data_IF_678779808234
#
_entry.id   IF_678779808234
#
_cell.length_a   1.000
_cell.length_b   1.000
_cell.length_c   1.000
_cell.angle_alpha   90.00
_cell.angle_beta   90.00
_cell.angle_gamma   90.00
#
_symmetry.space_group_name_H-M   'P 1'
#
loop_
_entity.id
_entity.type
_entity.pdbx_description
1 polymer ?
#
# COMPACT_ATOMS: atom_id res chain seq x y z
N UNK A 1 21.28 16.28 -4.23
CA UNK A 1 20.26 15.22 -3.28
C UNK A 1 19.29 14.62 -3.92
N UNK A 2 18.68 13.25 -3.74
CA UNK A 2 17.76 12.63 -4.14
C UNK A 2 16.86 13.13 -3.47
N UNK A 3 15.30 13.99 -4.78
CA UNK A 3 14.20 14.12 -4.04
C UNK A 3 13.20 13.07 -3.25
N UNK A 4 13.04 13.17 -1.94
CA UNK A 4 12.32 12.71 -1.37
C UNK A 4 10.61 12.05 -2.42
N UNK A 5 10.26 11.00 -2.37
CA UNK A 5 8.95 10.88 -2.50
C UNK A 5 7.79 11.33 -1.65
N UNK A 6 8.53 11.12 -0.34
CA UNK A 6 7.50 11.07 0.63
C UNK A 6 8.44 11.66 1.88
N UNK A 7 7.66 12.95 1.97
CA UNK A 7 8.14 13.57 3.22
C UNK A 7 7.81 14.39 4.24
N UNK A 8 7.87 13.76 5.70
CA UNK A 8 6.90 13.91 6.62
C UNK A 8 7.70 14.61 7.97
N UNK A 9 7.44 15.84 8.50
CA UNK A 9 8.08 16.74 9.61
C UNK A 9 6.82 16.80 10.50
N UNK A 10 7.28 16.20 12.02
CA UNK A 10 6.15 16.40 13.06
C UNK A 10 5.03 16.06 12.98
N UNK A 11 4.49 15.36 11.93
CA UNK A 11 3.36 15.02 11.96
C UNK A 11 2.16 14.16 12.91
N UNK A 12 1.39 14.98 13.54
CA UNK A 12 0.22 14.62 14.63
C UNK A 12 -1.05 14.31 14.01
N UNK A 13 -1.80 13.63 14.57
CA UNK A 13 -2.77 13.17 13.85
C UNK A 13 -3.69 13.37 15.62
N UNK A 14 -5.41 13.62 15.22
CA UNK A 14 -6.38 13.32 16.40
C UNK A 14 -7.25 12.41 15.97
N UNK A 15 -7.97 11.69 16.59
CA UNK A 15 -9.10 10.97 16.08
C UNK A 15 -10.04 11.49 17.37
N UNK A 16 -11.14 11.67 16.89
CA UNK A 16 -11.86 12.08 18.29
C UNK A 16 -11.58 12.86 19.29
N UNK A 17 -10.64 13.62 18.96
CA UNK A 17 -10.13 14.09 20.19
C UNK A 17 -8.51 13.88 20.99
N UNK A 18 -8.82 12.69 20.63
CA UNK A 18 -7.41 11.77 21.47
C UNK A 18 -6.28 11.93 19.95
N UNK A 19 -5.29 11.66 20.22
CA UNK A 19 -3.55 11.77 19.44
C UNK A 19 -3.64 10.51 19.46
N UNK A 20 -3.60 9.90 17.78
CA UNK A 20 -3.66 8.76 17.30
C UNK A 20 -1.95 8.25 16.59
N UNK A 21 -1.29 9.45 15.90
CA UNK A 21 -0.38 9.55 15.52
C UNK A 21 0.69 10.86 16.24
N UNK A 22 1.30 10.90 17.18
CA UNK A 22 2.28 11.93 17.40
C UNK A 22 3.34 12.24 17.10
N UNK A 23 3.89 13.11 16.81
CA UNK A 23 5.24 13.57 16.56
C UNK A 23 6.09 12.80 15.20
N UNK A 24 5.81 12.32 14.37
CA UNK A 24 6.54 11.44 13.35
C UNK A 24 6.72 12.13 12.42
N UNK A 25 8.10 11.78 11.89
CA UNK A 25 8.93 12.46 11.18
C UNK A 25 9.78 11.27 10.33
N UNK A 26 9.69 11.50 9.17
CA UNK A 26 10.39 10.04 8.37
C UNK A 26 10.34 10.39 6.95
N UNK A 27 11.21 10.14 5.97
CA UNK A 27 11.00 10.18 4.67
C UNK A 27 11.44 9.17 3.71
N UNK A 28 10.81 8.67 2.63
CA UNK A 28 11.16 7.36 1.71
C UNK A 28 11.89 8.56 0.04
N UNK A 29 12.65 7.17 0.03
CA UNK A 29 13.53 7.61 -0.87
C UNK A 29 12.92 6.93 -2.02
N UNK A 30 12.99 7.52 -3.35
CA UNK A 30 12.57 6.76 -4.76
C UNK A 30 12.79 5.33 -4.96
N UNK A 31 11.97 4.81 -5.84
CA UNK A 31 12.16 3.14 -6.03
C UNK A 31 12.57 2.14 -4.84
N UNK A 32 12.35 2.50 -2.93
CA UNK A 32 12.16 2.11 -2.30
C UNK A 32 11.25 1.35 -1.75
N UNK A 33 10.98 0.11 -1.22
CA UNK A 33 9.87 -0.29 -0.34
C UNK A 33 9.74 -0.08 0.90
N UNK A 34 9.20 0.33 1.63
CA UNK A 34 8.91 0.55 3.21
C UNK A 34 7.87 0.04 3.88
N UNK A 35 8.41 -0.51 4.89
CA UNK A 35 6.67 -1.43 5.78
C UNK A 35 6.72 -0.46 6.64
N UNK A 36 5.72 -0.47 6.84
CA UNK A 36 5.14 -0.10 8.34
C UNK A 36 4.54 -0.88 9.42
N UNK A 37 5.53 -1.11 10.33
CA UNK A 37 4.91 -2.33 11.10
C UNK A 37 4.76 -1.49 12.82
N UNK A 38 4.20 -2.33 13.22
CA UNK A 38 3.27 -1.71 14.92
C UNK A 38 2.04 -2.47 15.39
N UNK A 39 1.68 -2.75 16.58
CA UNK A 39 0.74 -3.48 17.08
C UNK A 39 -0.71 -2.79 16.77
N UNK A 40 -1.66 -3.65 17.11
CA UNK A 40 -2.83 -2.73 16.76
C UNK A 40 -3.31 -1.74 17.38
N UNK A 41 -4.09 -0.75 17.03
CA UNK A 41 -4.49 0.65 17.31
C UNK A 41 -3.16 1.26 17.37
N UNK A 42 -1.83 1.28 16.81
CA UNK A 42 -0.73 1.99 17.24
C UNK A 42 -0.61 3.53 16.31
N UNK A 43 -1.63 3.36 15.18
CA UNK A 43 -2.17 4.43 14.41
C UNK A 43 -1.82 4.49 12.97
N UNK A 44 -1.23 3.13 12.64
CA UNK A 44 -0.45 2.79 11.21
C UNK A 44 -1.88 3.45 10.33
N UNK A 45 -3.18 2.90 10.26
CA UNK A 45 -3.92 2.94 8.99
C UNK A 45 -4.25 4.47 8.95
N UNK A 46 -4.05 5.30 10.73
CA UNK A 46 -4.54 6.87 10.73
C UNK A 46 -3.21 7.88 10.11
N UNK A 47 -2.07 7.05 10.47
CA UNK A 47 -1.11 7.41 9.55
C UNK A 47 -1.23 7.96 8.23
N UNK A 48 -1.67 6.59 7.73
CA UNK A 48 -1.26 6.23 5.87
C UNK A 48 -2.20 7.58 5.42
N UNK A 49 -3.72 7.42 6.50
CA UNK A 49 -4.96 8.06 5.82
C UNK A 49 -4.57 9.57 5.79
N UNK A 50 -3.80 10.01 6.89
CA UNK A 50 -3.12 11.35 6.86
C UNK A 50 -2.27 11.94 5.71
N UNK A 51 -1.00 10.61 5.22
CA UNK A 51 -0.55 11.24 3.82
C UNK A 51 -1.38 11.28 2.81
N UNK A 52 -2.30 10.65 3.04
CA UNK A 52 -3.34 10.58 1.65
C UNK A 52 -4.25 11.82 1.83
N UNK A 53 -4.39 12.45 2.86
CA UNK A 53 -5.15 13.56 3.29
C UNK A 53 -6.94 12.98 3.29
N UNK A 54 -7.34 11.95 3.62
CA UNK A 54 -7.91 11.33 3.91
C UNK A 54 -8.49 11.92 4.74
N UNK A 55 -7.57 11.54 5.71
CA UNK A 55 -7.33 12.01 7.64
C UNK A 55 -6.91 13.34 7.86
N UNK A 56 -7.64 14.78 8.49
CA UNK A 56 -7.08 15.75 8.45
C UNK A 56 -6.43 15.53 9.58
N UNK A 57 -4.67 16.23 9.61
CA UNK A 57 -3.52 16.73 10.60
C UNK A 57 -3.57 17.59 11.39
N UNK A 58 -3.66 17.52 12.56
CA UNK A 58 -3.28 18.41 13.51
C UNK A 58 -2.39 18.95 13.39
N UNK A 59 -1.10 18.47 12.84
CA UNK A 59 0.07 19.49 13.57
C UNK A 59 0.90 18.91 12.49
N UNK A 60 2.20 19.28 12.56
CA UNK A 60 3.18 18.99 11.31
C UNK A 60 3.09 19.22 9.71
N UNK A 61 3.86 18.80 8.76
CA UNK A 61 3.93 19.03 7.54
C UNK A 61 4.26 17.68 6.60
N UNK A 62 3.40 17.68 5.72
CA UNK A 62 3.96 16.34 4.17
C UNK A 62 3.92 17.05 3.05
N UNK A 63 5.42 16.37 2.04
CA UNK A 63 5.32 16.72 1.04
C UNK A 63 5.21 15.45 0.18
N UNK A 64 4.56 15.40 -0.59
CA UNK A 64 4.70 13.92 -1.59
C UNK A 64 4.90 14.80 -3.10
N UNK A 65 5.84 14.02 -3.56
CA UNK A 65 6.42 14.46 -4.64
C UNK A 65 6.95 15.87 -5.01
N UNK A 66 7.49 16.37 -4.07
CA UNK A 66 7.84 17.94 -3.68
C UNK A 66 6.82 18.98 -3.38
N UNK A 67 5.64 18.33 -3.57
CA UNK A 67 4.31 19.13 -3.39
C UNK A 67 3.83 19.08 -1.87
N UNK A 68 3.89 20.39 -1.07
CA UNK A 68 3.09 20.35 0.44
C UNK A 68 1.70 19.82 0.00
N UNK A 69 1.19 19.08 1.38
CA UNK A 69 0.21 18.62 0.98
C UNK A 69 -1.00 19.74 2.03
N UNK A 70 -2.20 19.88 1.24
CA UNK A 70 -2.51 20.92 2.16
C UNK A 70 -3.50 20.30 3.43
N UNK A 71 -3.47 21.50 4.85
CA UNK A 71 -4.35 20.79 5.72
C UNK A 71 -5.38 19.64 5.23
N UNK A 72 -6.36 20.32 4.63
CA UNK A 72 -7.55 19.21 4.24
C UNK A 72 -7.32 18.62 3.26
N UNK A 73 -6.03 18.19 2.93
CA UNK A 73 -5.35 16.60 2.00
C UNK A 73 -5.46 17.73 0.77
N UNK A 74 -5.25 19.07 0.42
CA UNK A 74 -5.41 19.48 -1.36
C UNK A 74 -4.18 18.96 -1.52
N UNK A 75 -4.21 18.36 -2.70
CA UNK A 75 -2.96 18.14 -3.52
C UNK A 75 -3.03 18.41 -5.09
N UNK A 76 -2.11 19.37 -6.08
CA UNK A 76 -2.71 19.16 -7.38
C UNK A 76 -2.86 17.82 -8.09
N UNK A 77 -3.79 18.27 -9.15
CA UNK A 77 -4.59 16.78 -9.36
C UNK A 77 -2.94 16.15 -10.22
N UNK A 78 -2.07 16.54 -10.77
CA UNK A 78 -1.25 16.13 -11.79
C UNK A 78 -0.33 15.27 -10.58
N UNK A 79 -0.13 16.17 -9.43
CA UNK A 79 0.88 15.04 -8.19
C UNK A 79 0.04 13.65 -7.74
N UNK A 80 -1.53 14.56 -6.91
CA UNK A 80 -2.90 13.38 -6.93
C UNK A 80 -2.75 11.99 -7.95
N UNK A 81 -2.57 12.14 -8.94
CA UNK A 81 -2.80 11.14 -9.96
C UNK A 81 -1.81 10.69 -10.13
N UNK A 82 -0.46 10.92 -9.31
CA UNK A 82 0.79 9.91 -9.17
C UNK A 82 0.49 8.75 -8.14
N UNK A 83 0.09 8.74 -7.35
CA UNK A 83 -0.24 8.25 -5.57
C UNK A 83 -1.14 7.08 -6.17
N UNK A 84 -1.09 5.88 -5.93
CA UNK A 84 -2.16 5.01 -5.45
C UNK A 84 -2.19 4.51 -4.17
N UNK A 85 -3.47 4.21 -4.40
CA UNK A 85 -3.71 3.63 -2.42
C UNK A 85 -4.90 2.31 -2.69
N UNK A 86 -3.84 1.17 -1.97
CA UNK A 86 -4.39 -0.26 -2.02
C UNK A 86 -5.03 -0.05 -0.51
N UNK A 87 -6.51 -0.03 -0.03
CA UNK A 87 -7.05 0.02 1.48
C UNK A 87 -7.04 -1.84 1.88
N UNK A 88 -7.30 -1.92 3.37
CA UNK A 88 -7.14 -3.05 3.72
C UNK A 88 -8.63 -3.90 3.14
N UNK A 89 -9.35 -2.96 3.22
CA UNK A 89 -10.81 -3.26 2.73
C UNK A 89 -11.54 -2.62 1.85
N UNK A 90 -11.97 -3.16 0.36
CA UNK A 90 -12.78 -2.47 -0.65
C UNK A 90 -14.02 -2.77 -0.18
N UNK A 91 -14.95 -1.71 0.48
CA UNK A 91 -16.20 -1.93 0.48
C UNK A 91 -17.26 -1.14 -0.06
N UNK A 92 -16.91 -3.12 -1.36
CA UNK A 92 -18.13 -2.59 -2.28
C UNK A 92 -19.68 -2.76 -1.58
N UNK A 93 -20.17 -1.65 -1.07
CA UNK A 93 -21.73 -1.74 -0.34
C UNK A 93 -22.36 -2.59 -1.42
N UNK A 94 -22.71 -3.05 -1.60
CA UNK A 94 -23.99 -3.92 -2.64
C UNK A 94 -23.45 -4.36 -3.87
N UNK A 95 -23.98 -5.31 -4.26
CA UNK A 95 -23.87 -5.82 -6.10
C UNK A 95 -23.31 -4.90 -6.76
N UNK A 96 -22.44 -3.95 -7.04
CA UNK A 96 -22.09 -3.16 -8.29
C UNK A 96 -22.02 -4.10 -9.29
N UNK A 97 -22.80 -3.73 -10.48
CA UNK A 97 -22.42 -4.58 -11.65
C UNK A 97 -21.58 -4.46 -12.39
N UNK A 98 -20.66 -3.90 -12.08
CA UNK A 98 -19.00 -3.42 -12.66
C UNK A 98 -18.12 -4.64 -13.06
N UNK A 99 -17.63 -4.62 -14.09
CA UNK A 99 -16.61 -5.68 -15.02
C UNK A 99 -15.54 -5.24 -14.56
N UNK A 100 -14.34 -6.04 -14.55
CA UNK A 100 -13.23 -6.14 -13.92
C UNK A 100 -12.57 -4.99 -14.65
N UNK A 101 -12.37 -5.01 -16.18
CA UNK A 101 -11.81 -4.12 -17.20
C UNK A 101 -12.56 -2.71 -16.90
N UNK A 102 -14.04 -2.50 -16.95
CA UNK A 102 -15.09 -1.08 -16.26
C UNK A 102 -14.06 -0.42 -15.12
N UNK A 103 -13.39 -1.25 -14.14
CA UNK A 103 -13.36 -1.21 -12.64
C UNK A 103 -12.01 -0.64 -12.85
N UNK A 104 -10.96 -1.56 -13.40
CA UNK A 104 -9.62 -0.52 -14.34
C UNK A 104 -9.77 0.34 -14.86
N UNK A 105 -10.75 0.39 -15.92
CA UNK A 105 -10.73 1.97 -16.51
C UNK A 105 -11.40 3.03 -15.98
N UNK A 106 -12.15 3.02 -14.59
CA UNK A 106 -11.95 4.01 -13.22
C UNK A 106 -10.68 4.83 -13.08
N UNK A 107 -9.39 4.03 -13.24
CA UNK A 107 -8.26 4.56 -12.95
C UNK A 107 -7.39 5.25 -13.69
N UNK A 108 -7.85 4.79 -15.26
CA UNK A 108 -7.64 6.10 -15.82
C UNK A 108 -8.37 7.32 -16.36
N UNK A 109 -9.44 7.14 -15.82
CA UNK A 109 -10.39 8.26 -15.75
C UNK A 109 -9.85 9.79 -14.96
N UNK A 110 -9.87 10.79 -15.13
CA UNK A 110 -9.95 12.01 -14.30
C UNK A 110 -10.20 11.72 -12.97
N UNK A 111 -10.07 12.24 -11.56
CA UNK A 111 -11.04 12.67 -10.75
C UNK A 111 -12.44 13.38 -11.00
N UNK A 112 -13.64 13.20 -10.90
CA UNK A 112 -14.34 14.25 -11.29
C UNK A 112 -15.54 13.53 -12.16
N UNK A 113 -16.49 13.92 -12.79
CA UNK A 113 -17.22 14.13 -14.20
C UNK A 113 -16.81 14.02 -15.38
N UNK A 114 -16.31 13.03 -15.69
CA UNK A 114 -15.43 12.81 -17.51
C UNK A 114 -16.86 12.35 -18.26
N UNK A 115 -16.76 13.74 -19.44
CA UNK A 115 -17.37 13.09 -20.37
C UNK A 115 -17.43 12.06 -21.28
N UNK A 116 -17.59 11.16 -21.96
CA UNK A 116 -17.49 9.71 -22.39
C UNK A 116 -16.71 9.91 -23.39
N UNK A 117 -16.67 11.31 -24.17
CA UNK A 117 -15.87 11.31 -25.60
C UNK A 117 -14.24 12.17 -25.27
N UNK A 118 -14.19 12.40 -23.93
CA UNK A 118 -13.01 13.04 -23.20
C UNK A 118 -12.16 11.70 -22.90
N UNK A 119 -12.37 10.64 -23.20
CA UNK A 119 -11.48 9.39 -22.63
C UNK A 119 -10.89 8.97 -23.90
N UNK A 120 -9.74 9.63 -24.24
CA UNK A 120 -8.69 9.73 -24.63
C UNK A 120 -8.45 7.94 -25.15
N UNK A 121 -7.99 8.12 -26.64
CA UNK A 121 -7.60 7.14 -27.35
C UNK A 121 -7.14 5.54 -26.91
N UNK A 122 -6.32 6.03 -25.79
CA UNK A 122 -5.82 5.21 -25.19
C UNK A 122 -6.23 4.16 -24.33
N UNK A 123 -6.76 4.49 -23.32
CA UNK A 123 -7.99 3.84 -22.32
C UNK A 123 -8.35 2.37 -22.27
N UNK A 124 -8.79 1.88 -23.37
CA UNK A 124 -8.79 0.52 -23.53
C UNK A 124 -7.61 -0.08 -23.76
N UNK A 125 -6.26 0.54 -24.53
CA UNK A 125 -5.14 -0.28 -24.33
C UNK A 125 -4.64 -0.47 -23.13
N UNK A 126 -4.72 0.88 -22.52
CA UNK A 126 -4.35 0.80 -20.99
C UNK A 126 -4.53 -0.41 -20.26
N UNK A 127 -6.04 -0.21 -20.25
CA UNK A 127 -7.11 -1.51 -19.76
C UNK A 127 -6.40 -2.69 -19.65
N UNK A 128 -6.33 -2.99 -20.98
CA UNK A 128 -5.53 -4.51 -21.28
C UNK A 128 -4.29 -4.72 -21.37
N UNK A 129 -3.45 -3.45 -21.22
CA UNK A 129 -1.74 -3.83 -21.08
C UNK A 129 -2.12 -3.82 -19.02
N UNK A 130 -2.51 -3.08 -18.06
CA UNK A 130 -2.69 -3.40 -16.76
C UNK A 130 -3.35 -4.72 -16.54
N UNK A 131 -4.47 -5.44 -17.06
CA UNK A 131 -5.26 -6.26 -16.77
C UNK A 131 -4.08 -8.03 -17.20
N UNK A 132 -3.53 -7.31 -18.11
CA UNK A 132 -2.40 -8.99 -18.78
C UNK A 132 -1.18 -8.87 -17.85
N UNK A 133 -0.63 -7.50 -17.18
CA UNK A 133 0.65 -7.42 -16.21
C UNK A 133 -0.02 -8.08 -14.68
N UNK A 134 -0.96 -8.01 -14.76
CA UNK A 134 -1.82 -9.05 -12.79
C UNK A 134 -2.11 -10.16 -13.17
N UNK A 135 -2.11 -10.60 -14.28
CA UNK A 135 -2.50 -12.06 -14.57
C UNK A 135 -4.13 -11.77 -13.93
N UNK A 136 -4.74 -10.73 -14.88
CA UNK A 136 -6.65 -10.84 -14.43
C UNK A 136 -6.76 -10.50 -16.14
N UNK A 137 -6.65 -10.86 -17.42
CA UNK A 137 -6.92 -10.72 -18.72
C UNK A 137 -8.09 -11.63 -18.91
N UNK A 138 -8.10 -12.76 -18.07
CA UNK A 138 -9.58 -13.37 -18.68
C UNK A 138 -10.46 -13.34 -17.45
N UNK A 139 -10.63 -12.77 -16.66
CA UNK A 139 -11.78 -11.76 -15.82
C UNK A 139 -11.89 -10.57 -16.51
N UNK A 140 -11.82 -10.19 -17.38
CA UNK A 140 -11.79 -8.69 -18.02
C UNK A 140 -13.26 -8.64 -18.10
N UNK A 141 -14.65 -9.31 -18.34
CA UNK A 141 -15.96 -9.29 -18.48
C UNK A 141 -16.42 -9.80 -17.11
N UNK A 142 -15.87 -10.05 -16.09
CA UNK A 142 -16.70 -10.81 -14.83
C UNK A 142 -16.33 -9.71 -14.01
N UNK A 143 -17.56 -9.99 -13.39
CA UNK A 143 -18.04 -9.07 -12.10
C UNK A 143 -17.28 -8.87 -10.91
N UNK A 144 -16.79 -8.16 -10.16
CA UNK A 144 -15.46 -7.87 -9.82
C UNK A 144 -16.34 -8.34 -8.27
N UNK A 145 -17.75 -8.27 -7.95
CA UNK A 145 -18.38 -9.16 -6.99
C UNK A 145 -18.23 -10.39 -6.88
N UNK A 146 -17.71 -10.97 -8.26
CA UNK A 146 -17.64 -12.59 -8.35
C UNK A 146 -15.95 -13.38 -8.35
N UNK A 147 -15.39 -12.50 -8.35
CA UNK A 147 -13.95 -12.37 -7.86
C UNK A 147 -13.63 -13.26 -6.56
N UNK A 148 -12.66 -13.94 -6.36
CA UNK A 148 -11.99 -14.36 -5.47
C UNK A 148 -11.07 -13.33 -4.74
N UNK A 149 -10.82 -13.55 -3.27
CA UNK A 149 -9.68 -12.41 -2.51
C UNK A 149 -8.69 -11.88 -3.36
N UNK A 150 -8.05 -12.79 -3.44
CA UNK A 150 -6.64 -12.51 -4.59
C UNK A 150 -7.02 -12.38 -5.90
N UNK A 151 -7.91 -12.76 -6.65
CA UNK A 151 -8.16 -12.16 -7.87
C UNK A 151 -8.92 -11.09 -7.80
N UNK A 152 -8.95 -10.42 -6.51
CA UNK A 152 -9.79 -8.85 -6.59
C UNK A 152 -8.57 -7.59 -6.46
N UNK A 153 -7.71 -8.38 -5.79
CA UNK A 153 -6.10 -7.87 -4.61
C UNK A 153 -5.83 -7.43 -6.13
N UNK A 154 -5.15 -8.59 -7.29
CA UNK A 154 -4.91 -8.45 -8.41
C UNK A 154 -5.32 -7.83 -9.73
N UNK A 155 -6.89 -7.39 -9.53
CA UNK A 155 -7.54 -6.47 -10.15
C UNK A 155 -7.17 -5.14 -9.76
N UNK A 156 -6.99 -4.96 -8.33
CA UNK A 156 -6.44 -3.63 -7.65
C UNK A 156 -5.45 -2.86 -8.07
N UNK A 157 -4.73 -4.27 -8.06
CA UNK A 157 -3.11 -4.04 -8.90
C UNK A 157 -2.96 -3.24 -10.19
N UNK A 158 -3.89 -3.52 -11.22
CA UNK A 158 -4.18 -3.13 -12.57
C UNK A 158 -4.90 -1.85 -12.23
N UNK A 159 -5.67 -1.27 -11.54
CA UNK A 159 -6.60 -0.47 -11.06
C UNK A 159 -5.42 0.75 -10.79
N UNK A 160 -4.22 0.33 -10.40
CA UNK A 160 -3.41 1.31 -9.76
C UNK A 160 -2.29 1.48 -11.28
N UNK A 161 -2.07 0.16 -11.93
CA UNK A 161 -1.42 0.25 -13.31
C UNK A 161 -1.95 0.82 -14.44
N UNK A 162 -3.07 1.44 -14.32
CA UNK A 162 -3.42 1.86 -15.56
C UNK A 162 -3.11 3.01 -15.95
N UNK A 163 -2.77 3.86 -14.91
CA UNK A 163 -1.99 5.05 -15.37
C UNK A 163 -0.30 5.11 -14.52
N UNK A 164 0.88 5.42 -14.94
CA UNK A 164 1.67 5.90 -14.57
C UNK A 164 1.60 6.74 -12.73
N UNK A 165 2.40 5.47 -12.04
CA UNK A 165 2.50 6.32 -10.57
C UNK A 165 3.65 6.20 -9.94
N UNK A 166 3.87 7.31 -9.09
CA UNK A 166 5.19 7.33 -8.39
C UNK A 166 5.06 6.71 -7.33
N UNK A 167 4.10 6.64 -6.23
CA UNK A 167 3.66 6.49 -4.91
C UNK A 167 2.89 5.01 -4.68
N UNK A 168 3.04 4.01 -4.19
CA UNK A 168 2.09 3.10 -3.99
C UNK A 168 1.71 3.06 -2.51
N UNK A 169 0.71 2.98 -1.86
CA UNK A 169 0.61 2.72 -0.36
C UNK A 169 -0.40 1.73 -0.72
N UNK A 170 0.05 0.88 -0.11
CA UNK A 170 -0.79 -0.52 0.45
C UNK A 170 -1.06 -0.66 2.09
N UNK A 171 -2.27 -0.93 1.90
CA UNK A 171 -2.53 -0.96 3.34
C UNK A 171 -3.19 -2.46 4.10
N UNK A 172 -2.50 -2.95 4.27
CA UNK A 172 -2.55 -4.69 5.19
C UNK A 172 -2.95 -5.03 3.40
N UNK A 173 -2.67 -4.77 2.13
CA UNK A 173 -3.11 -5.48 1.15
C UNK A 173 -3.32 -6.84 0.94
N UNK A 174 -2.62 -8.17 1.95
CA UNK A 174 -2.49 -9.25 1.78
C UNK A 174 -3.51 -9.65 2.13
N UNK A 175 -3.97 -9.25 3.45
CA UNK A 175 -5.17 -9.59 4.35
C UNK A 175 -5.97 -10.20 3.77
N UNK A 176 -6.38 -11.78 4.13
CA UNK A 176 -7.38 -12.69 3.64
C UNK A 176 -6.98 -13.44 2.67
N UNK A 177 -5.76 -13.41 2.25
CA UNK A 177 -5.47 -14.44 1.13
C UNK A 177 -4.30 -15.71 1.80
N UNK A 178 -4.55 -16.44 1.39
CA UNK A 178 -3.70 -17.93 1.71
C UNK A 178 -2.12 -17.21 1.75
N UNK A 179 -1.65 -18.81 2.04
CA UNK A 179 -0.44 -18.39 2.00
C UNK A 179 0.10 -18.43 0.35
N UNK A 180 -0.51 -19.40 -0.43
CA UNK A 180 0.24 -19.91 -1.96
C UNK A 180 -0.30 -17.89 -2.72
N UNK A 181 -1.67 -17.42 -2.39
CA UNK A 181 -1.86 -16.48 -3.02
C UNK A 181 -1.28 -15.39 -2.62
N UNK A 182 -0.73 -15.09 -1.61
CA UNK A 182 0.06 -14.19 -0.35
C UNK A 182 1.46 -14.13 -1.30
N UNK A 183 2.34 -15.44 -1.63
CA UNK A 183 3.47 -15.20 -1.95
C UNK A 183 3.01 -14.74 -3.77
N UNK A 184 2.20 -15.73 -4.16
CA UNK A 184 2.30 -15.15 -5.98
C UNK A 184 1.99 -13.31 -5.63
N UNK A 185 1.40 -12.44 -4.53
CA UNK A 185 0.98 -11.57 -4.55
C UNK A 185 1.91 -10.68 -4.66
N UNK A 186 2.65 -11.24 -3.61
CA UNK A 186 4.31 -10.50 -3.28
C UNK A 186 5.28 -10.60 -4.72
N UNK A 187 5.39 -11.72 -5.23
CA UNK A 187 5.95 -11.87 -6.13
C UNK A 187 5.89 -10.78 -7.39
N UNK A 188 4.13 -10.77 -7.68
CA UNK A 188 3.62 -9.47 -8.57
C UNK A 188 4.00 -8.72 -8.33
N UNK A 189 4.04 -7.92 -6.89
CA UNK A 189 4.12 -6.57 -6.71
C UNK A 189 5.88 -6.56 -6.91
N UNK A 190 6.85 -7.63 -6.49
CA UNK A 190 8.10 -7.18 -7.49
C UNK A 190 8.46 -6.77 -8.04
N UNK A 191 7.78 -7.69 -8.57
CA UNK A 191 7.89 -7.65 -10.81
C UNK A 191 7.17 -6.02 -10.87
N UNK A 192 6.15 -5.72 -10.78
CA UNK A 192 5.57 -4.83 -11.08
C UNK A 192 6.33 -3.15 -9.88
N UNK A 193 6.80 -3.45 -8.85
CA UNK A 193 7.69 -2.29 -8.54
C UNK A 193 9.01 -1.82 -9.21
N UNK A 194 9.41 -3.02 -9.90
CA UNK A 194 11.26 -3.58 -10.31
C UNK A 194 10.51 -2.40 -11.62
N UNK A 195 9.77 -2.59 -12.61
CA UNK A 195 9.29 -2.42 -13.97
C UNK A 195 8.70 -1.22 -14.08
N UNK A 196 7.68 -0.39 -12.90
CA UNK A 196 7.23 0.41 -13.13
C UNK A 196 8.13 1.61 -12.40
N UNK A 197 9.35 1.82 -11.02
CA UNK A 197 9.92 2.45 -10.76
C UNK A 197 8.99 2.81 -9.87
N UNK A 198 8.01 1.74 -8.95
CA UNK A 198 7.47 2.19 -7.87
C UNK A 198 8.28 2.45 -6.47
N UNK A 199 7.91 3.62 -5.57
CA UNK A 199 8.16 3.87 -4.29
C UNK A 199 6.69 3.08 -3.50
N UNK A 200 6.98 2.19 -2.67
CA UNK A 200 6.44 1.86 -1.87
C UNK A 200 6.17 2.13 -0.36
N UNK A 201 5.11 2.11 0.43
CA UNK A 201 4.81 2.23 1.35
C UNK A 201 3.88 1.06 2.26
N UNK A 202 3.95 0.20 2.72
CA UNK A 202 3.00 -0.62 2.86
C UNK A 202 3.04 -1.19 4.19
N UNK A 203 1.85 -0.83 4.47
CA UNK A 203 1.43 -1.72 6.51
C UNK A 203 1.30 -3.07 6.16
N UNK A 204 2.05 -3.44 7.13
CA UNK A 204 2.57 -5.32 7.14
C UNK A 204 2.45 -5.87 8.81
N UNK A 205 1.61 -7.05 8.76
CA UNK A 205 2.04 -7.44 9.94
C UNK A 205 2.94 -8.91 10.08
N UNK A 206 2.89 -9.19 8.98
CA UNK A 206 3.92 -10.19 8.52
C UNK A 206 5.38 -9.66 8.73
N UNK A 207 6.02 -10.03 9.50
CA UNK A 207 7.32 -9.19 9.95
C UNK A 207 8.69 -10.07 9.14
N UNK A 208 8.14 -11.70 8.75
CA UNK A 208 8.94 -12.36 7.95
C UNK A 208 8.88 -11.84 6.74
N UNK A 209 8.26 -11.86 6.10
CA UNK A 209 8.19 -10.92 4.30
C UNK A 209 8.37 -10.06 4.78
N UNK A 210 8.22 -9.23 5.43
CA UNK A 210 9.11 -7.65 5.18
C UNK A 210 10.48 -8.08 5.66
N UNK A 211 10.90 -8.81 6.27
CA UNK A 211 12.51 -8.89 6.32
C UNK A 211 12.99 -9.34 5.08
N UNK A 212 12.23 -9.89 4.03
CA UNK A 212 12.67 -10.84 2.84
C UNK A 212 12.25 -9.63 1.85
N UNK A 213 11.71 -8.79 1.78
CA UNK A 213 11.56 -7.97 0.26
C UNK A 213 11.63 -6.58 0.73
N UNK A 214 10.87 -6.01 2.38
CA UNK A 214 10.99 -4.86 2.42
C UNK A 214 12.61 -4.18 2.03
N UNK A 215 13.19 -2.80 1.76
CA UNK A 215 14.53 -2.21 1.77
C UNK A 215 14.39 -1.26 2.69
N UNK A 216 13.35 -1.10 3.61
CA UNK A 216 13.27 -0.35 5.38
C UNK A 216 12.16 -0.52 5.56
N UNK A 217 12.34 -0.28 7.07
CA UNK A 217 11.34 -0.52 8.38
C UNK A 217 10.77 0.11 9.03
N UNK A 218 10.00 1.08 9.14
CA UNK A 218 8.73 1.80 9.97
C UNK A 218 8.27 1.15 11.68
N UNK A 219 8.58 1.72 12.54
CA UNK A 219 8.11 1.22 13.43
C UNK A 219 7.39 1.83 14.37
N UNK A 220 5.58 1.99 14.45
CA UNK A 220 4.76 2.88 14.95
C UNK A 220 4.58 2.05 15.81
N UNK A 221 4.16 2.95 16.84
CA UNK A 221 3.23 2.85 18.52
C UNK A 221 3.17 4.16 18.81
N UNK A 222 2.31 4.68 18.31
CA UNK A 222 1.34 5.86 18.14
C UNK A 222 2.75 7.02 17.54
N UNK A 223 3.86 7.27 17.98
CA UNK A 223 4.83 7.64 17.53
C UNK A 223 5.88 6.24 16.72
N UNK A 224 7.06 7.56 16.06
CA UNK A 224 8.30 6.04 15.86
C UNK A 224 8.89 5.80 16.29
N UNK A 225 9.36 4.61 16.68
CA UNK A 225 9.90 4.01 17.98
C UNK A 225 11.32 3.33 17.36
N UNK A 226 11.03 3.20 15.67
CA UNK A 226 12.48 2.88 15.38
C UNK A 226 12.26 2.54 13.78
N UNK A 227 13.21 2.81 13.12
CA UNK A 227 13.60 2.89 11.86
C UNK A 227 14.63 2.60 10.57
N UNK A 228 15.16 2.11 9.97
CA UNK A 228 15.88 1.47 9.31
C UNK A 228 15.82 0.06 8.12
N UNK A 229 16.94 -0.50 7.97
CA UNK A 229 16.93 -1.50 7.35
C UNK A 229 16.16 -2.46 8.60
N UNK A 230 15.55 -3.65 7.88
CA UNK A 230 14.70 -5.05 8.62
C UNK A 230 15.51 -5.48 9.34
N UNK A 231 17.02 -5.85 9.62
CA UNK A 231 17.53 -6.51 10.05
C UNK A 231 17.95 -5.73 11.48
N UNK A 232 17.73 -4.43 11.21
CA UNK A 232 18.05 -3.49 12.95
C UNK A 232 16.47 -3.49 12.95
N UNK A 233 15.75 -2.68 12.42
CA UNK A 233 14.48 -2.05 12.80
C UNK A 233 13.72 -3.33 13.18
N UNK A 234 13.40 -5.17 12.93
CA UNK A 234 12.81 -5.76 13.26
C UNK A 234 13.83 -6.83 14.63
N UNK A 235 15.02 -6.35 15.00
CA UNK A 235 15.60 -7.22 16.35
C UNK A 235 15.05 -7.59 17.04
N UNK A 236 15.21 -8.09 17.98
CA UNK A 236 14.46 -8.90 18.86
C UNK A 236 14.29 -7.29 20.49
N UNK A 237 15.90 -6.84 20.10
CA UNK A 237 14.94 -5.93 21.21
C UNK A 237 14.31 -4.74 20.81
N UNK A 238 14.12 -4.53 19.56
CA UNK A 238 13.53 -3.30 18.86
C UNK A 238 12.00 -4.08 18.89
N UNK A 239 11.70 -5.47 18.41
CA UNK A 239 10.47 -6.14 18.38
C UNK A 239 9.53 -5.87 20.19
N UNK A 240 10.61 -6.50 21.38
CA UNK A 240 10.14 -5.91 22.66
C UNK A 240 9.79 -4.87 22.77
N UNK A 241 10.84 -3.77 22.23
CA UNK A 241 10.09 -2.59 22.84
C UNK A 241 8.55 -2.28 22.05
N UNK A 242 8.45 -2.38 20.77
CA UNK A 242 7.33 -2.23 19.57
C UNK A 242 6.47 -2.75 20.30
N UNK A 243 6.38 -3.97 21.11
CA UNK A 243 5.13 -4.93 21.45
C UNK A 243 5.12 -5.25 22.65
N UNK A 244 5.98 -5.27 23.09
CA UNK A 244 6.14 -5.79 24.40
C UNK A 244 6.97 -6.86 24.81
N UNK A 245 7.09 -6.95 26.39
CA UNK A 245 7.98 -8.16 26.99
C UNK A 245 7.69 -9.48 26.77
N UNK A 246 6.39 -9.24 26.34
CA UNK A 246 5.79 -10.71 26.01
C UNK A 246 5.79 -11.06 24.67
N UNK A 247 6.14 -10.67 23.67
CA UNK A 247 5.96 -10.82 22.42
C UNK A 247 7.11 -11.89 21.78
N UNK A 248 6.32 -13.02 21.41
CA UNK A 248 7.07 -13.89 20.76
C UNK A 248 6.83 -13.97 19.65
N UNK A 249 7.85 -13.95 18.30
CA UNK A 249 7.84 -13.68 17.16
C UNK A 249 7.07 -15.10 16.56
N UNK A 250 5.95 -15.23 15.61
CA UNK A 250 5.38 -16.21 15.30
C UNK A 250 6.18 -16.75 14.20
N UNK A 251 7.01 -17.55 14.03
CA UNK A 251 7.66 -18.42 12.76
C UNK A 251 6.71 -19.52 12.81
N UNK A 252 6.02 -19.41 11.03
CA UNK A 252 5.61 -20.36 10.25
C UNK A 252 6.70 -21.28 10.04
N UNK A 253 6.60 -22.34 10.69
CA UNK A 253 7.18 -23.49 10.20
C UNK A 253 6.78 -24.40 9.21
N UNK A 254 7.35 -23.81 7.99
CA UNK A 254 7.28 -24.84 6.73
C UNK A 254 7.62 -26.21 7.15
N UNK A 255 6.51 -26.95 6.83
CA UNK A 255 7.11 -28.58 7.48
C UNK A 255 8.26 -29.02 5.89
N UNK A 256 9.29 -28.77 6.27
CA UNK A 256 10.05 -29.14 5.62
C UNK A 256 10.10 -30.91 5.19
N UNK A 257 9.52 -31.25 3.85
CA UNK A 257 9.35 -32.24 3.33
C UNK A 257 10.78 -32.68 3.41
N UNK A 258 11.40 -33.44 3.99
CA UNK A 258 12.68 -34.36 4.04
C UNK A 258 12.14 -35.41 3.59
N UNK A 259 12.94 -36.62 2.50
CA UNK A 259 12.69 -37.67 2.52
C UNK A 259 13.00 -38.38 3.19
N UNK A 260 11.24 -39.64 3.66
CA UNK A 260 11.66 -40.57 4.65
C UNK A 260 12.87 -41.48 4.46
N UNK A 261 13.23 -42.01 5.41
CA UNK A 261 14.46 -42.89 5.55
C UNK A 261 13.97 -44.52 5.32
N UNK A 262 14.30 -44.63 3.98
CA UNK A 262 14.37 -46.19 3.76
C UNK A 262 14.78 -47.16 5.06
#
# INVERSE_FOLDING_TARGET
MATSVLDIHHLTVHRDGVPVVEDVSFCLAPETDTALVGPNGAGKSSLVQALLGILPRSGGSVRLLGHPLGPRGQLPPAVRDRIAYLPQTLALRGRIPLAVAEFVGLGWDPAGPSLPWRSGGGRAAAVRAALRRTDTADLAERLISDLSVGQLKRALLAFCLVRPRSLLVLDEAQAGLDTQATEQFHQLLYGLRRSEGWTILQVSHDLEMVRRTCDGVLCLNRSLRCSGSPDHALSPTQLTQLYGPGYVPYHHHHPNNGPAPR
#
